data_IF_887529896341
#
_entry.id   IF_887529896341
#
_cell.length_a   1.000
_cell.length_b   1.000
_cell.length_c   1.000
_cell.angle_alpha   90.00
_cell.angle_beta   90.00
_cell.angle_gamma   90.00
#
_symmetry.space_group_name_H-M   'P 1'
#
loop_
_entity.id
_entity.type
_entity.pdbx_description
1 polymer ?
#
# COMPACT_ATOMS: atom_id res chain seq x y z
N UNK A 1 -17.59 11.90 -16.41
CA UNK A 1 -15.89 11.49 -16.31
C UNK A 1 -15.47 10.45 -15.26
N UNK A 2 -16.99 9.89 -14.65
CA UNK A 2 -16.52 9.29 -13.83
C UNK A 2 -15.79 8.09 -13.58
N UNK A 3 -15.78 7.02 -15.03
CA UNK A 3 -14.91 6.20 -15.57
C UNK A 3 -13.36 6.24 -15.21
N UNK A 4 -12.78 7.02 -15.11
CA UNK A 4 -11.08 6.95 -15.05
C UNK A 4 -10.99 7.02 -13.26
N UNK A 5 -11.27 7.82 -12.74
CA UNK A 5 -11.30 7.57 -11.12
C UNK A 5 -11.99 6.36 -10.39
N UNK A 6 -13.20 5.90 -10.93
CA UNK A 6 -12.75 4.46 -10.76
C UNK A 6 -12.05 3.19 -10.95
N UNK A 7 -11.53 3.18 -12.58
CA UNK A 7 -10.78 2.41 -12.84
C UNK A 7 -8.99 2.86 -12.04
N UNK A 8 -8.59 3.72 -11.93
CA UNK A 8 -7.81 4.18 -10.87
C UNK A 8 -7.68 3.65 -9.00
N UNK A 9 -9.04 4.13 -8.93
CA UNK A 9 -8.92 2.91 -7.40
C UNK A 9 -8.72 2.03 -7.51
N UNK A 10 -9.86 1.26 -7.82
CA UNK A 10 -9.54 -0.01 -8.41
C UNK A 10 -8.26 -1.07 -8.67
N UNK A 11 -7.38 0.16 -9.21
CA UNK A 11 -6.00 -0.38 -9.71
C UNK A 11 -4.87 -0.36 -8.65
N UNK A 12 -5.22 0.93 -7.78
CA UNK A 12 -4.22 1.38 -6.68
C UNK A 12 -4.75 -0.02 -5.29
N UNK A 13 -6.16 -0.23 -5.13
CA UNK A 13 -6.41 -1.08 -4.71
C UNK A 13 -5.79 -2.68 -4.66
N UNK A 14 -5.74 -2.58 -6.00
CA UNK A 14 -5.07 -4.17 -6.14
C UNK A 14 -3.66 -3.91 -5.79
N UNK A 15 -2.80 -3.11 -6.26
CA UNK A 15 -1.49 -2.92 -5.72
C UNK A 15 -1.50 -3.00 -4.38
N UNK A 16 -1.96 -2.15 -3.72
CA UNK A 16 -2.02 -2.39 -2.49
C UNK A 16 -1.81 -3.68 -1.53
N UNK A 17 -3.13 -4.41 -2.00
CA UNK A 17 -3.44 -5.76 -1.79
C UNK A 17 -1.74 -6.65 -2.63
N UNK A 18 -1.45 -6.70 -3.43
CA UNK A 18 0.02 -7.24 -3.82
C UNK A 18 1.09 -6.49 -3.19
N UNK A 19 0.91 -5.57 -3.16
CA UNK A 19 2.42 -4.68 -1.95
C UNK A 19 1.73 -5.88 -0.55
N UNK A 20 0.97 -5.85 0.15
CA UNK A 20 1.14 -6.97 1.62
C UNK A 20 1.35 -7.91 1.22
N UNK A 21 0.74 -8.47 0.39
CA UNK A 21 1.11 -9.98 0.15
C UNK A 21 2.31 -10.15 0.24
N UNK A 22 3.08 -9.62 -1.04
CA UNK A 22 4.95 -9.45 -1.12
C UNK A 22 4.76 -8.86 0.96
N UNK A 23 4.89 -8.05 1.48
CA UNK A 23 5.31 -7.90 2.46
C UNK A 23 5.38 -9.23 3.52
N UNK A 24 4.34 -9.58 3.59
CA UNK A 24 3.94 -10.93 4.15
C UNK A 24 5.05 -12.04 4.12
N UNK A 25 5.16 -12.35 2.70
CA UNK A 25 6.01 -13.16 2.28
C UNK A 25 7.56 -12.89 2.67
N UNK A 26 7.81 -11.83 2.80
CA UNK A 26 9.22 -11.44 2.79
C UNK A 26 9.62 -11.24 4.39
N UNK A 27 8.44 -11.10 5.17
CA UNK A 27 8.37 -11.28 6.78
C UNK A 27 8.76 -12.74 6.75
N UNK A 28 8.01 -13.47 6.41
CA UNK A 28 7.84 -14.57 6.73
C UNK A 28 9.40 -15.51 6.33
N UNK A 29 10.13 -15.64 4.74
CA UNK A 29 11.00 -15.78 4.39
C UNK A 29 12.30 -15.31 5.18
N UNK A 30 11.78 -14.11 5.73
CA UNK A 30 13.22 -13.41 6.55
C UNK A 30 13.14 -14.26 8.06
N UNK A 31 12.16 -14.21 8.76
CA UNK A 31 11.86 -15.46 10.06
C UNK A 31 12.87 -16.88 9.71
N UNK A 32 12.03 -17.34 8.41
CA UNK A 32 12.98 -18.86 8.06
C UNK A 32 14.19 -18.72 7.93
N UNK A 33 14.61 -17.77 7.28
CA UNK A 33 16.48 -17.37 6.83
C UNK A 33 17.14 -17.19 8.66
N UNK A 34 16.46 -16.44 9.05
CA UNK A 34 16.92 -15.85 10.46
C UNK A 34 17.05 -17.42 11.40
N UNK A 35 15.87 -18.39 11.24
CA UNK A 35 16.05 -19.48 12.15
C UNK A 35 17.05 -20.46 11.57
N UNK A 36 17.11 -20.50 10.27
CA UNK A 36 17.99 -21.50 9.45
C UNK A 36 19.46 -21.13 10.27
N UNK A 37 19.86 -19.76 9.90
CA UNK A 37 21.26 -19.33 10.34
C UNK A 37 21.32 -19.00 12.14
N UNK A 38 20.48 -19.01 12.97
CA UNK A 38 20.41 -19.87 14.13
C UNK A 38 21.12 -21.45 14.43
N UNK A 39 20.60 -22.03 13.58
CA UNK A 39 20.05 -23.55 13.85
C UNK A 39 21.78 -23.82 13.07
N UNK A 40 22.47 -22.98 11.43
CA UNK A 40 23.64 -22.85 11.56
C UNK A 40 24.78 -22.81 12.51
N UNK A 41 24.78 -21.73 12.69
CA UNK A 41 25.63 -20.77 14.10
C UNK A 41 25.60 -21.91 15.40
N UNK A 42 24.56 -22.56 15.71
CA UNK A 42 24.68 -23.88 17.10
C UNK A 42 25.96 -25.17 16.49
N UNK A 43 25.90 -25.44 15.13
CA UNK A 43 26.34 -26.30 14.41
C UNK A 43 27.73 -26.08 13.68
N UNK A 44 28.30 -24.84 14.20
CA UNK A 44 29.78 -24.85 13.49
C UNK A 44 30.29 -23.29 14.35
N UNK A 45 31.84 -23.77 14.73
CA UNK A 45 32.77 -23.43 15.35
C UNK A 45 34.30 -22.60 14.54
N UNK A 46 34.59 -21.69 15.14
CA UNK A 46 36.02 -20.76 14.74
C UNK A 46 35.29 -19.69 13.52
N UNK A 47 36.04 -19.30 13.22
CA UNK A 47 35.91 -17.92 11.79
C UNK A 47 35.14 -17.71 11.62
N UNK A 48 34.40 -19.29 10.87
CA UNK A 48 32.72 -19.01 10.08
C UNK A 48 31.78 -18.57 11.12
N UNK A 49 31.91 -19.10 12.05
CA UNK A 49 30.43 -18.80 13.23
C UNK A 49 30.77 -17.18 12.92
N UNK A 50 32.04 -16.68 13.70
CA UNK A 50 31.91 -14.80 13.26
C UNK A 50 31.61 -14.75 11.78
N UNK A 51 32.38 -14.64 10.80
CA UNK A 51 31.23 -14.28 9.50
C UNK A 51 29.93 -14.29 9.39
N UNK A 52 29.19 -15.94 9.41
CA UNK A 52 27.99 -15.92 9.67
C UNK A 52 26.85 -15.06 10.68
N UNK A 53 27.39 -15.10 11.64
CA UNK A 53 26.96 -13.96 12.71
C UNK A 53 26.59 -12.92 12.05
N UNK A 54 28.02 -12.18 11.38
CA UNK A 54 27.73 -10.83 11.07
C UNK A 54 26.95 -10.55 10.02
N UNK A 55 27.00 -12.07 9.02
CA UNK A 55 25.96 -11.90 8.29
C UNK A 55 24.32 -11.83 8.44
N UNK A 56 24.13 -12.57 9.64
CA UNK A 56 22.78 -12.57 10.28
C UNK A 56 22.51 -11.37 11.06
N UNK A 57 23.78 -10.36 11.47
CA UNK A 57 23.26 -8.70 11.71
C UNK A 57 22.91 -8.20 10.80
N UNK A 58 23.99 -8.52 9.25
CA UNK A 58 23.64 -7.43 8.14
C UNK A 58 22.18 -7.52 7.86
N UNK A 59 21.37 -9.04 7.06
CA UNK A 59 20.48 -9.03 6.93
C UNK A 59 19.48 -9.10 7.98
N UNK A 60 19.32 -8.50 9.32
CA UNK A 60 18.36 -8.34 10.20
C UNK A 60 18.14 -6.80 10.07
N UNK A 61 19.16 -6.10 9.71
CA UNK A 61 19.00 -4.76 9.58
C UNK A 61 18.83 -4.72 8.22
N UNK A 62 18.78 -4.66 7.45
CA UNK A 62 18.70 -4.92 5.70
C UNK A 62 16.48 -5.25 5.88
N UNK A 63 16.58 -6.54 6.46
CA UNK A 63 15.39 -7.05 6.99
C UNK A 63 14.04 -5.50 7.38
N UNK A 64 14.63 -4.92 8.75
CA UNK A 64 14.42 -4.16 9.16
C UNK A 64 13.93 -2.45 8.04
N UNK A 65 15.05 -2.49 7.66
CA UNK A 65 14.90 -1.07 6.67
C UNK A 65 14.07 -1.36 5.20
N UNK A 66 13.68 -2.59 5.04
CA UNK A 66 13.06 -2.96 4.04
C UNK A 66 11.19 -2.86 4.80
N UNK A 67 11.31 -3.42 5.79
CA UNK A 67 9.89 -3.46 6.47
C UNK A 67 9.40 -2.16 6.90
N UNK A 68 10.63 -1.12 6.96
CA UNK A 68 10.24 0.07 7.28
C UNK A 68 9.16 0.68 6.21
N UNK A 69 10.36 0.46 4.97
CA UNK A 69 9.74 0.93 3.44
C UNK A 69 8.64 0.42 2.97
N UNK A 70 8.42 -0.74 3.68
CA UNK A 70 7.24 -1.09 2.96
C UNK A 70 5.86 -0.61 3.97
N UNK A 71 5.82 -0.64 5.54
CA UNK A 71 5.16 0.41 6.12
C UNK A 71 4.61 1.42 5.64
N UNK A 72 5.61 2.39 5.53
CA UNK A 72 5.25 3.94 4.79
C UNK A 72 4.47 3.63 3.38
N UNK A 73 4.91 3.06 2.80
CA UNK A 73 4.44 2.61 1.34
C UNK A 73 3.08 2.36 2.13
N UNK A 74 2.71 1.45 2.52
CA UNK A 74 1.18 0.53 3.11
C UNK A 74 0.37 1.83 3.28
N UNK A 75 1.11 2.71 4.27
CA UNK A 75 0.51 3.95 4.59
C UNK A 75 0.54 4.92 3.85
N UNK A 76 1.00 5.59 3.07
CA UNK A 76 0.65 6.27 1.71
C UNK A 76 -0.44 5.71 0.67
N UNK A 77 0.04 4.72 0.46
CA UNK A 77 -1.24 3.44 -0.57
C UNK A 77 -2.74 4.03 0.70
N UNK A 78 -2.82 3.77 1.75
CA UNK A 78 -3.80 3.87 2.01
C UNK A 78 -5.09 5.23 2.12
N UNK A 79 -3.49 6.54 2.54
CA UNK A 79 -4.14 7.86 2.47
C UNK A 79 -4.70 7.97 0.90
N UNK A 80 -3.85 7.47 -0.33
CA UNK A 80 -4.11 7.46 -1.47
C UNK A 80 -5.62 7.41 -1.84
N UNK A 81 -5.54 6.12 -1.06
CA UNK A 81 -7.04 5.58 -1.20
C UNK A 81 -8.34 5.96 -0.69
N UNK A 82 -8.23 6.76 0.35
CA UNK A 82 -8.74 7.67 1.33
C UNK A 82 -9.12 8.92 0.60
N UNK A 83 -8.31 9.58 -0.21
CA UNK A 83 -8.48 10.72 -0.96
C UNK A 83 -9.30 10.27 -2.10
N UNK A 84 -8.57 9.98 -2.80
CA UNK A 84 -9.19 9.40 -3.78
C UNK A 84 -11.28 9.29 -4.08
N UNK A 85 -11.23 8.46 -2.37
CA UNK A 85 -12.77 8.64 -2.09
C UNK A 85 -13.67 9.49 -1.63
N UNK A 86 -12.71 10.14 -0.90
CA UNK A 86 -13.35 11.80 -0.78
C UNK A 86 -13.38 12.50 -1.35
N UNK A 87 -12.36 12.57 -3.41
CA UNK A 87 -12.76 13.36 -4.15
C UNK A 87 -13.97 13.13 -4.54
N UNK A 88 -14.16 11.24 -4.73
CA UNK A 88 -15.15 10.56 -5.92
C UNK A 88 -16.35 11.26 -5.39
N UNK A 89 -16.61 11.04 -4.24
CA UNK A 89 -18.03 11.78 -3.33
C UNK A 89 -18.02 13.22 -3.49
N UNK A 90 -17.12 14.19 -3.34
CA UNK A 90 -17.11 16.13 -3.50
C UNK A 90 -17.57 16.16 -5.04
N UNK A 91 -17.11 15.63 -6.04
CA UNK A 91 -17.31 15.82 -7.50
C UNK A 91 -18.72 15.09 -7.63
N UNK A 92 -19.13 13.72 -7.31
CA UNK A 92 -20.74 13.72 -7.31
C UNK A 92 -21.28 14.33 -6.90
N UNK A 93 -21.21 14.72 -5.43
CA UNK A 93 -22.23 15.72 -4.91
C UNK A 93 -22.22 17.49 -5.67
N UNK A 94 -20.69 18.00 -6.18
CA UNK A 94 -20.99 19.05 -6.92
C UNK A 94 -21.53 18.78 -8.44
N UNK A 95 -21.61 17.96 -8.88
CA UNK A 95 -22.08 17.60 -10.34
C UNK A 95 -23.64 17.31 -10.18
N UNK A 96 -23.90 16.55 -8.97
CA UNK A 96 -25.20 16.65 -8.87
C UNK A 96 -25.91 17.73 -8.06
N UNK A 97 -25.35 18.56 -7.92
CA UNK A 97 -25.88 20.21 -7.06
C UNK A 97 -25.99 20.86 -8.61
N UNK A 98 -25.12 20.64 -9.40
CA UNK A 98 -24.75 21.95 -10.69
C UNK A 98 -25.70 21.23 -11.35
N UNK A 99 -26.25 20.16 -11.78
CA UNK A 99 -27.54 19.23 -12.60
C UNK A 99 -28.39 19.67 -12.12
N UNK A 100 -28.88 19.54 -10.73
CA UNK A 100 -30.07 20.14 -10.42
C UNK A 100 -30.48 21.48 -10.25
N UNK A 101 -29.39 22.30 -9.73
CA UNK A 101 -29.51 23.68 -10.81
C UNK A 101 -29.73 24.61 -11.66
N UNK A 102 -29.05 23.53 -13.03
CA UNK A 102 -29.36 23.42 -14.39
C UNK A 102 -30.78 23.22 -14.66
N UNK A 103 -31.45 22.23 -14.13
CA UNK A 103 -32.72 21.41 -14.15
C UNK A 103 -34.17 22.65 -13.92
N UNK A 104 -33.74 23.35 -12.54
CA UNK A 104 -34.58 24.71 -12.06
C UNK A 104 -34.44 25.83 -13.47
N UNK A 105 -33.20 25.98 -13.56
CA UNK A 105 -32.76 27.02 -14.65
C UNK A 105 -33.55 27.15 -15.93
N UNK A 106 -33.95 25.57 -16.25
CA UNK A 106 -34.42 25.14 -17.83
C UNK A 106 -36.17 25.10 -17.47
N UNK A 107 -36.58 24.77 -16.19
CA UNK A 107 -37.95 25.08 -16.18
C UNK A 107 -38.36 26.07 -15.88
N UNK A 108 -37.85 27.22 -15.25
CA UNK A 108 -38.19 28.30 -14.96
C UNK A 108 -38.13 28.95 -16.28
N UNK A 109 -37.44 28.96 -17.55
CA UNK A 109 -37.28 29.65 -19.28
C UNK A 109 -38.12 29.13 -19.88
N UNK A 110 -39.02 27.68 -19.70
CA UNK A 110 -40.04 27.39 -20.35
C UNK A 110 -41.50 27.66 -20.05
N UNK A 111 -41.78 28.67 -19.23
CA UNK A 111 -43.00 29.15 -18.61
C UNK A 111 -43.10 30.59 -18.42
N UNK A 112 -42.97 30.99 -19.60
CA UNK A 112 -43.77 32.39 -20.01
C UNK A 112 -43.79 32.62 -21.88
#
# INVERSE_FOLDING_TARGET
>A
MAGFFSVEHAAVKGHASNLQDAVGKFTSNSSEFESAMEDLLGKIDGGAKEALSGLKDQWKSAADQVNKALGQLGARTEQVSSDYTRGESDQNDTVRSAGAHMNFHDAENTNI
#
